data_IF_067186256404
#
_entry.id   IF_067186256404
#
_cell.length_a   1.000
_cell.length_b   1.000
_cell.length_c   1.000
_cell.angle_alpha   90.00
_cell.angle_beta   90.00
_cell.angle_gamma   90.00
#
_symmetry.space_group_name_H-M   'P 1'
#
loop_
_entity.id
_entity.type
_entity.pdbx_description
1 polymer ?
#
# COMPACT_ATOMS: atom_id res chain seq x y z
N UNK A 1 9.55 -9.20 39.84
CA UNK A 1 8.76 -9.85 38.62
C UNK A 1 9.20 -10.91 38.06
N UNK A 2 8.85 -12.15 38.56
CA UNK A 2 9.27 -13.61 38.06
C UNK A 2 9.22 -13.51 36.39
N UNK A 3 10.17 -13.90 35.87
CA UNK A 3 10.35 -13.84 33.98
C UNK A 3 9.66 -15.07 33.90
N UNK A 4 8.56 -15.75 33.90
CA UNK A 4 7.68 -16.95 33.42
C UNK A 4 8.97 -17.63 32.39
N UNK A 5 9.93 -18.32 32.66
CA UNK A 5 10.36 -19.33 31.53
C UNK A 5 9.19 -20.11 29.76
N UNK A 6 9.09 -19.84 29.76
CA UNK A 6 8.22 -20.33 28.41
C UNK A 6 8.60 -21.79 27.76
N UNK A 7 8.40 -22.73 28.76
CA UNK A 7 8.83 -24.28 28.41
C UNK A 7 8.71 -24.71 27.00
N UNK A 8 9.26 -24.20 25.96
CA UNK A 8 9.04 -24.71 24.64
C UNK A 8 8.90 -26.24 24.20
N UNK A 9 9.43 -26.96 24.97
CA UNK A 9 8.92 -28.42 24.98
C UNK A 9 7.31 -28.63 24.78
N UNK A 10 6.53 -28.02 25.56
CA UNK A 10 5.16 -28.53 25.55
C UNK A 10 4.48 -27.98 24.27
N UNK A 11 4.71 -27.29 23.32
CA UNK A 11 4.45 -26.44 22.17
C UNK A 11 5.09 -27.61 21.24
N UNK A 12 6.09 -28.51 21.20
CA UNK A 12 6.65 -29.49 20.23
C UNK A 12 5.74 -30.76 20.53
N UNK A 13 4.64 -31.05 20.55
CA UNK A 13 4.00 -32.38 21.12
C UNK A 13 3.95 -32.75 19.03
N UNK A 14 3.68 -33.72 18.89
CA UNK A 14 3.70 -34.05 17.60
C UNK A 14 2.45 -33.84 16.78
N UNK A 15 1.46 -33.93 17.41
CA UNK A 15 0.18 -33.33 16.32
C UNK A 15 0.23 -31.01 16.32
N UNK A 16 1.12 -30.81 16.90
CA UNK A 16 1.24 -29.28 16.74
C UNK A 16 2.36 -29.05 15.34
N UNK A 17 3.32 -30.11 15.86
CA UNK A 17 4.60 -30.39 14.88
C UNK A 17 3.55 -30.42 13.04
N UNK A 18 2.77 -31.51 13.28
CA UNK A 18 1.81 -31.97 11.98
C UNK A 18 1.07 -30.93 12.25
N UNK A 19 0.43 -30.10 12.81
CA UNK A 19 -0.45 -28.86 12.29
C UNK A 19 0.41 -27.97 11.96
N UNK A 20 1.51 -27.50 12.14
CA UNK A 20 2.71 -26.59 12.11
C UNK A 20 3.05 -26.64 10.31
N UNK A 21 3.05 -28.02 9.93
CA UNK A 21 3.99 -28.89 9.00
C UNK A 21 2.54 -28.39 7.95
N UNK A 22 1.43 -28.81 8.43
CA UNK A 22 0.03 -28.50 7.33
C UNK A 22 0.25 -27.12 7.00
N UNK A 23 -0.01 -26.34 7.76
CA UNK A 23 0.40 -24.61 7.51
C UNK A 23 1.09 -24.00 6.97
N UNK A 24 2.46 -25.01 6.74
CA UNK A 24 3.47 -24.10 6.10
C UNK A 24 3.27 -24.92 4.45
N UNK A 25 2.81 -26.40 4.18
CA UNK A 25 1.97 -27.13 2.83
C UNK A 25 1.26 -26.28 2.51
N UNK A 26 0.40 -25.89 3.06
CA UNK A 26 -0.93 -25.15 2.58
C UNK A 26 -0.44 -23.25 2.52
N UNK A 27 0.78 -22.94 2.94
CA UNK A 27 1.52 -21.54 2.66
C UNK A 27 2.15 -21.51 1.52
N UNK A 28 2.77 -22.99 1.51
CA UNK A 28 3.82 -23.10 0.34
C UNK A 28 2.84 -22.92 -1.39
N UNK A 29 1.43 -23.92 -1.04
CA UNK A 29 0.76 -24.21 -2.13
C UNK A 29 -0.25 -22.70 -2.51
N UNK A 30 -0.63 -21.75 -1.37
CA UNK A 30 -1.24 -21.12 -1.57
C UNK A 30 0.01 -19.38 -1.15
N UNK A 31 1.06 -19.84 -1.32
CA UNK A 31 1.56 -18.62 -0.98
C UNK A 31 1.25 -17.15 -1.29
N UNK A 32 1.16 -17.41 -2.95
CA UNK A 32 0.66 -15.81 -3.44
C UNK A 32 -0.35 -14.94 -2.36
N UNK A 33 -1.38 -15.92 -1.83
CA UNK A 33 -2.28 -15.23 -1.14
C UNK A 33 -1.58 -15.08 0.36
N UNK A 34 -0.97 -16.22 0.72
CA UNK A 34 -0.47 -15.86 2.15
C UNK A 34 0.28 -15.05 1.95
N UNK A 35 1.36 -14.36 1.36
CA UNK A 35 2.06 -13.03 0.79
C UNK A 35 1.04 -12.16 0.85
N UNK A 36 -0.10 -12.18 -0.17
CA UNK A 36 -1.19 -11.07 0.15
C UNK A 36 -1.25 -10.36 1.24
N UNK A 37 -1.75 -11.31 2.42
CA UNK A 37 -2.17 -11.09 3.65
C UNK A 37 -1.56 -10.76 4.27
N UNK A 38 -0.31 -11.01 4.28
CA UNK A 38 0.39 -10.62 5.31
C UNK A 38 0.98 -9.29 4.99
N UNK A 39 1.12 -8.59 3.25
CA UNK A 39 1.25 -7.52 3.06
C UNK A 39 0.46 -6.18 3.04
N UNK A 40 -0.82 -6.84 3.47
CA UNK A 40 -1.76 -6.07 3.78
C UNK A 40 -1.93 -5.95 5.24
N UNK A 41 -1.35 -6.90 6.34
CA UNK A 41 -1.32 -7.13 7.64
C UNK A 41 -0.20 -5.85 7.95
N UNK A 42 0.66 -5.57 7.02
CA UNK A 42 2.12 -4.54 7.46
C UNK A 42 1.40 -3.45 6.81
N UNK A 43 1.30 -3.15 5.60
CA UNK A 43 0.78 -1.84 4.74
C UNK A 43 -0.09 -1.35 5.59
N UNK A 44 -1.33 -1.98 5.86
CA UNK A 44 -2.53 -1.03 6.67
C UNK A 44 -2.24 -0.93 7.66
N UNK A 45 -1.59 -0.84 8.61
CA UNK A 45 -0.74 0.03 10.23
C UNK A 45 0.32 0.81 9.64
N UNK A 46 0.88 1.01 8.70
CA UNK A 46 2.05 1.93 8.16
C UNK A 46 1.28 3.17 7.10
N UNK A 47 -0.07 2.71 6.32
CA UNK A 47 -1.18 3.37 5.55
C UNK A 47 -1.90 4.53 7.13
N UNK A 48 -2.17 3.75 7.88
CA UNK A 48 -3.49 4.17 9.46
C UNK A 48 -2.08 5.32 9.93
N UNK A 49 -1.03 5.01 10.28
CA UNK A 49 -0.02 5.87 11.06
C UNK A 49 0.57 6.47 9.72
N UNK A 50 1.19 6.72 8.57
CA UNK A 50 1.29 7.70 7.94
C UNK A 50 -0.02 9.14 7.20
N UNK A 51 -1.50 8.29 7.60
CA UNK A 51 -2.49 8.93 7.40
C UNK A 51 -2.54 10.27 8.16
N UNK A 52 -2.31 9.52 10.03
CA UNK A 52 -2.90 10.24 11.01
C UNK A 52 -1.28 11.30 10.88
N UNK A 53 0.12 11.22 10.89
CA UNK A 53 1.16 12.05 10.94
C UNK A 53 1.03 12.76 9.82
N UNK A 54 0.62 12.77 8.31
CA UNK A 54 0.46 13.61 7.48
C UNK A 54 -0.02 15.21 8.21
N UNK A 55 -1.24 14.73 8.60
CA UNK A 55 -1.87 16.19 9.48
C UNK A 55 -1.46 16.92 10.16
N UNK A 56 0.02 16.50 10.63
CA UNK A 56 0.82 17.44 11.57
C UNK A 56 1.73 18.74 10.68
N UNK A 57 1.90 18.41 9.11
CA UNK A 57 2.13 19.79 8.34
C UNK A 57 0.97 19.85 7.47
N UNK A 58 0.62 21.25 7.36
CA UNK A 58 -0.47 21.76 6.50
C UNK A 58 0.09 21.39 4.85
N UNK A 59 -1.26 20.99 4.30
CA UNK A 59 -0.79 20.68 2.87
C UNK A 59 0.64 19.48 2.02
N UNK A 60 1.24 18.91 3.45
CA UNK A 60 2.12 17.89 3.13
C UNK A 60 1.56 16.81 3.04
N UNK A 61 1.73 15.98 2.60
CA UNK A 61 1.28 14.59 2.83
C UNK A 61 2.22 13.07 2.38
N UNK A 62 2.37 13.02 3.75
CA UNK A 62 3.30 11.98 3.92
C UNK A 62 2.85 10.43 3.93
N UNK A 63 1.48 10.24 2.83
CA UNK A 63 0.66 9.25 3.05
C UNK A 63 1.03 8.19 2.23
N UNK A 64 1.15 6.88 3.17
CA UNK A 64 1.73 5.99 2.06
C UNK A 64 0.61 4.96 1.08
N UNK A 65 -0.34 5.50 1.27
CA UNK A 65 -1.68 4.71 0.39
C UNK A 65 -1.56 4.12 -0.83
N UNK A 66 -1.10 5.27 -1.51
CA UNK A 66 -0.67 5.15 -2.91
C UNK A 66 0.38 4.22 -3.42
N UNK A 67 1.92 4.49 -2.85
CA UNK A 67 2.26 3.62 -2.76
C UNK A 67 2.31 2.42 -2.48
N UNK A 68 1.23 2.20 -1.48
CA UNK A 68 0.82 0.54 -0.98
C UNK A 68 0.05 -0.03 -2.06
N UNK A 69 -0.57 0.80 -2.51
CA UNK A 69 -1.29 0.33 -3.34
C UNK A 69 -1.31 0.26 -4.80
N UNK A 70 -0.31 0.80 -4.78
CA UNK A 70 0.88 0.62 -6.66
C UNK A 70 1.41 -0.77 -6.38
N UNK A 71 2.12 -1.48 -5.16
CA UNK A 71 2.50 -2.34 -4.75
C UNK A 71 1.79 -3.37 -4.64
N UNK A 72 0.55 -3.65 -4.16
CA UNK A 72 -0.46 -3.96 -4.52
C UNK A 72 -0.89 -4.48 -5.83
N UNK A 73 -1.51 -3.87 -6.27
CA UNK A 73 -1.56 -3.87 -8.00
C UNK A 73 -0.93 -4.44 -8.52
N UNK A 74 0.66 -3.72 -9.00
CA UNK A 74 1.75 -4.87 -9.66
C UNK A 74 1.57 -6.05 -8.99
N UNK A 75 1.56 -6.68 -8.09
CA UNK A 75 2.20 -8.10 -7.68
C UNK A 75 0.18 -8.65 -8.02
N UNK A 76 -0.46 -8.39 -7.85
CA UNK A 76 -2.00 -9.12 -7.83
C UNK A 76 -2.80 -8.72 -8.28
N UNK A 77 -2.92 -7.53 -9.34
CA UNK A 77 -3.33 -7.32 -10.41
C UNK A 77 -4.26 -5.67 -10.07
N UNK A 78 -4.49 -5.56 -11.28
CA UNK A 78 -5.04 -3.99 -10.82
C UNK A 78 -6.58 -3.70 -10.02
N UNK A 79 -7.23 -4.54 -10.64
CA UNK A 79 -7.94 -4.65 -9.67
C UNK A 79 -8.15 -4.92 -7.93
N UNK A 80 -7.01 -5.74 -7.48
CA UNK A 80 -6.71 -5.55 -6.05
C UNK A 80 -6.05 -4.50 -5.34
N UNK A 81 -5.32 -3.69 -6.64
CA UNK A 81 -4.71 -2.87 -6.43
C UNK A 81 -5.47 -1.84 -6.02
N UNK A 82 -6.73 -1.27 -6.77
CA UNK A 82 -7.22 -0.62 -6.69
C UNK A 82 -8.45 -0.33 -5.39
N UNK A 83 -8.67 -1.74 -5.43
CA UNK A 83 -9.52 -2.27 -3.76
C UNK A 83 -8.96 -1.75 -2.58
N UNK A 84 -7.51 -2.33 -2.63
CA UNK A 84 -6.24 -2.12 -1.83
C UNK A 84 -6.61 -0.48 -1.42
N UNK A 85 -6.22 0.17 -2.15
CA UNK A 85 -5.92 2.05 -2.52
C UNK A 85 -7.32 2.14 -1.48
N UNK A 86 -8.85 1.94 -2.40
CA UNK A 86 -9.91 2.33 -1.79
C UNK A 86 -10.07 2.19 -0.21
N UNK A 87 -10.14 0.76 -0.12
CA UNK A 87 -10.67 0.02 1.41
C UNK A 87 -9.78 0.25 2.36
N UNK A 88 -8.15 0.14 2.45
CA UNK A 88 -7.26 0.63 3.35
C UNK A 88 -7.10 2.13 3.69
N UNK A 89 -7.19 3.37 2.19
CA UNK A 89 -7.57 4.04 2.64
C UNK A 89 -8.68 4.76 3.58
N UNK A 90 -9.68 4.16 2.84
CA UNK A 90 -11.15 4.51 3.62
C UNK A 90 -11.05 3.97 4.54
N UNK A 91 -11.08 3.08 5.43
CA UNK A 91 -10.52 2.65 6.59
C UNK A 91 -9.71 3.29 7.30
N UNK A 92 -8.67 3.84 6.66
CA UNK A 92 -7.62 4.86 7.67
C UNK A 92 -8.33 5.86 8.08
N UNK A 93 -9.13 6.89 6.94
CA UNK A 93 -9.53 8.09 7.26
C UNK A 93 -10.85 7.92 8.06
N UNK A 94 -11.54 6.86 8.11
CA UNK A 94 -12.70 7.09 9.02
C UNK A 94 -12.20 6.78 10.53
N UNK A 95 -10.96 6.24 10.69
CA UNK A 95 -10.75 5.91 11.95
C UNK A 95 -10.06 6.59 12.38
N UNK A 96 -9.54 7.70 11.76
CA UNK A 96 -9.09 8.77 11.71
C UNK A 96 -10.04 10.48 12.29
N UNK A 97 -11.36 10.00 11.73
CA UNK A 97 -11.87 11.33 12.10
C UNK A 97 -12.24 12.84 11.18
N UNK A 98 -11.16 12.63 10.48
CA UNK A 98 -11.84 13.72 9.70
C UNK A 98 -12.02 13.34 7.55
N UNK A 99 -13.07 13.31 7.84
CA UNK A 99 -14.00 13.82 6.40
C UNK A 99 -13.19 14.74 5.91
N UNK A 100 -12.00 15.06 4.99
CA UNK A 100 -12.06 16.22 3.89
C UNK A 100 -12.09 15.64 2.93
N UNK A 101 -13.04 16.78 1.56
CA UNK A 101 -12.77 16.52 0.24
C UNK A 101 -11.56 15.99 -0.62
N UNK A 102 -10.36 16.72 0.21
CA UNK A 102 -8.86 17.02 -0.41
C UNK A 102 -8.83 15.06 0.09
N UNK A 103 -9.03 14.79 1.07
CA UNK A 103 -9.03 13.03 1.75
C UNK A 103 -9.20 12.73 0.71
N UNK A 104 -10.89 12.30 0.66
CA UNK A 104 -11.60 11.34 -0.28
C UNK A 104 -11.00 11.41 -1.86
N UNK A 105 -10.13 12.56 -2.47
CA UNK A 105 -9.92 12.38 -3.19
C UNK A 105 -8.63 12.24 -3.35
N UNK A 106 -7.62 12.03 -2.61
CA UNK A 106 -6.57 11.05 -2.45
C UNK A 106 -6.81 9.92 -2.37
N UNK A 107 -7.42 9.18 -1.51
CA UNK A 107 -8.15 7.61 -1.83
C UNK A 107 -8.03 7.28 -3.09
N UNK A 108 -9.19 8.38 -3.87
CA UNK A 108 -9.55 7.53 -4.97
C UNK A 108 -8.29 7.76 -6.01
N UNK A 109 -7.65 8.78 -5.72
CA UNK A 109 -5.94 8.85 -6.64
C UNK A 109 -5.31 7.44 -6.54
N UNK A 110 -5.17 7.39 -4.95
CA UNK A 110 -4.93 6.15 -4.76
C UNK A 110 -4.87 4.90 -5.27
N UNK A 111 -5.90 4.75 -5.51
CA UNK A 111 -6.84 3.50 -5.89
C UNK A 111 -6.59 3.23 -7.65
N UNK A 112 -6.41 4.86 -8.25
CA UNK A 112 -6.45 4.88 -9.35
C UNK A 112 -4.66 4.36 -9.65
N UNK A 113 -4.30 4.84 -8.87
CA UNK A 113 -2.44 4.56 -8.96
C UNK A 113 -2.34 3.42 -8.70
N UNK A 114 -2.82 2.45 -7.92
CA UNK A 114 -2.89 0.99 -7.90
C UNK A 114 -3.46 0.10 -9.02
N UNK A 115 -4.70 0.26 -10.07
CA UNK A 115 -4.99 -0.07 -11.28
C UNK A 115 -3.79 0.40 -12.10
N UNK A 116 -3.68 1.87 -12.03
CA UNK A 116 -2.37 1.86 -13.64
C UNK A 116 -1.33 1.42 -13.19
N UNK A 117 -0.76 0.92 -11.90
CA UNK A 117 0.63 0.20 -11.78
C UNK A 117 0.29 -1.41 -12.19
N UNK A 118 -0.54 -2.10 -11.91
CA UNK A 118 -0.94 -3.18 -12.45
C UNK A 118 -1.51 -3.38 -13.62
N UNK A 119 -2.13 -2.58 -14.11
CA UNK A 119 -2.37 -2.52 -15.88
C UNK A 119 -0.79 -2.48 -16.41
N UNK A 120 -0.42 -1.40 -16.27
CA UNK A 120 1.15 -1.55 -17.05
C UNK A 120 2.15 -2.52 -16.62
N UNK A 121 1.77 -3.37 -15.97
CA UNK A 121 2.65 -4.92 -15.37
C UNK A 121 2.01 -5.85 -16.36
N UNK A 122 0.40 -6.30 -15.88
CA UNK A 122 -0.09 -7.10 -16.47
C UNK A 122 -0.38 -7.10 -17.96
N UNK A 123 -0.76 -6.07 -18.39
CA UNK A 123 -1.03 -5.94 -19.71
C UNK A 123 0.01 -5.76 -20.55
N UNK A 124 1.38 -4.84 -20.30
CA UNK A 124 2.23 -4.56 -20.83
C UNK A 124 3.78 -4.80 -20.48
N UNK A 125 3.92 -5.62 -19.29
CA UNK A 125 5.15 -6.52 -18.68
C UNK A 125 5.70 -5.61 -18.61
N UNK A 126 5.58 -4.11 -18.35
CA UNK A 126 6.33 -3.11 -17.30
C UNK A 126 7.29 -3.66 -15.94
N UNK A 127 8.30 -3.54 -16.05
CA UNK A 127 9.06 -3.67 -14.63
C UNK A 127 8.75 -2.86 -13.26
N UNK A 128 8.62 -3.33 -12.29
CA UNK A 128 8.23 -2.39 -10.96
C UNK A 128 8.31 -1.08 -10.77
N UNK A 129 9.61 -0.39 -11.22
CA UNK A 129 10.13 0.68 -11.32
C UNK A 129 9.41 1.95 -11.69
N UNK A 130 9.72 0.85 -13.20
CA UNK A 130 8.78 1.75 -14.63
C UNK A 130 7.17 2.17 -14.47
N UNK A 131 6.86 1.18 -14.28
CA UNK A 131 5.31 1.02 -14.19
C UNK A 131 4.68 1.61 -12.66
N UNK A 132 5.28 1.47 -11.35
CA UNK A 132 5.34 2.58 -10.56
C UNK A 132 5.24 4.19 -10.80
N UNK A 133 6.41 4.03 -11.42
CA UNK A 133 7.15 5.91 -12.34
C UNK A 133 5.68 6.37 -12.75
N UNK A 134 5.70 5.77 -14.28
CA UNK A 134 4.74 6.23 -14.89
C UNK A 134 3.49 6.38 -14.28
N UNK A 135 2.95 5.56 -13.50
CA UNK A 135 1.67 5.60 -12.81
C UNK A 135 1.65 6.46 -11.74
N UNK A 136 2.73 7.12 -11.40
CA UNK A 136 2.85 8.21 -10.18
C UNK A 136 2.82 9.51 -11.03
N UNK A 137 3.02 9.58 -12.11
CA UNK A 137 3.21 10.50 -13.38
C UNK A 137 1.77 10.80 -13.61
N UNK A 138 0.92 10.22 -14.09
CA UNK A 138 -0.43 9.87 -15.03
C UNK A 138 -1.16 10.51 -13.75
N UNK A 139 -1.11 9.57 -12.61
CA UNK A 139 -2.03 9.94 -11.07
C UNK A 139 -1.82 11.38 -10.97
N UNK A 140 -0.77 12.27 -11.20
CA UNK A 140 -0.21 13.52 -10.52
C UNK A 140 -1.16 14.66 -11.84
N UNK A 141 -1.07 13.90 -13.40
CA UNK A 141 -1.48 14.49 -13.94
C UNK A 141 -3.57 14.51 -13.78
N UNK A 142 -3.75 13.53 -13.60
CA UNK A 142 -5.23 13.60 -13.45
C UNK A 142 -5.92 13.79 -12.06
N UNK A 143 -4.75 14.21 -11.42
CA UNK A 143 -5.20 14.51 -9.87
C UNK A 143 -5.54 16.21 -10.00
N UNK A 144 -4.83 17.11 -11.18
CA UNK A 144 -4.99 18.12 -11.61
C UNK A 144 -6.09 18.70 -11.91
N UNK A 145 -6.79 18.27 -12.71
CA UNK A 145 -8.59 18.39 -13.21
C UNK A 145 -9.08 18.15 -12.11
N UNK A 146 -9.06 16.73 -11.50
CA UNK A 146 -9.70 16.32 -10.59
C UNK A 146 -9.93 17.67 -9.41
N UNK A 147 -8.95 17.73 -9.20
CA UNK A 147 -8.68 18.84 -7.40
C UNK A 147 -9.77 20.02 -8.02
N UNK A 148 -9.85 20.79 -9.33
CA UNK A 148 -10.45 21.72 -9.58
C UNK A 148 -11.94 21.07 -9.78
N UNK A 149 -12.38 20.03 -10.43
CA UNK A 149 -13.42 19.70 -10.17
C UNK A 149 -14.04 19.85 -8.91
N UNK A 150 -13.53 19.51 -7.75
CA UNK A 150 -13.69 19.03 -6.23
C UNK A 150 -13.93 20.37 -6.04
N UNK A 151 -13.55 21.88 -6.41
CA UNK A 151 -13.50 22.87 -5.37
C UNK A 151 -11.97 23.07 -4.83
N UNK A 152 -11.28 22.25 -4.29
CA UNK A 152 -9.84 22.46 -3.80
C UNK A 152 -9.34 23.69 -4.40
N UNK A 153 -8.56 24.46 -2.98
CA UNK A 153 -7.95 25.53 -4.02
C UNK A 153 -6.70 25.24 -4.65
N UNK A 154 -6.11 25.88 -5.78
CA UNK A 154 -4.87 25.56 -6.66
C UNK A 154 -3.92 25.51 -5.99
N UNK A 155 -3.52 25.83 -4.87
CA UNK A 155 -1.97 26.27 -4.06
C UNK A 155 -2.11 24.96 -2.96
N UNK A 156 -3.40 24.59 -2.55
CA UNK A 156 -3.25 23.38 -1.46
C UNK A 156 -3.16 22.23 -2.76
N UNK A 157 -3.89 22.55 -3.95
CA UNK A 157 -3.64 21.31 -4.90
C UNK A 157 -2.29 20.65 -5.47
N UNK A 158 -1.34 22.14 -5.63
CA UNK A 158 -0.28 22.28 -5.95
C UNK A 158 0.80 21.64 -5.34
N UNK A 159 0.75 22.03 -3.94
CA UNK A 159 1.82 21.45 -2.69
C UNK A 159 1.32 20.02 -2.65
N UNK A 160 0.21 20.04 -2.45
CA UNK A 160 -0.28 18.26 -2.03
C UNK A 160 -0.13 17.11 -3.44
N UNK A 161 -0.49 17.97 -4.48
CA UNK A 161 0.44 16.80 -5.42
C UNK A 161 2.15 16.79 -5.69
N UNK A 162 2.66 17.84 -5.02
CA UNK A 162 3.91 17.96 -5.31
C UNK A 162 4.37 16.95 -4.13
N UNK A 163 4.14 17.19 -2.81
CA UNK A 163 5.00 16.84 -2.03
C UNK A 163 4.34 15.19 -2.10
N UNK A 164 3.42 14.93 -2.42
CA UNK A 164 3.03 12.99 -2.92
C UNK A 164 3.77 12.56 -4.08
N UNK A 165 3.79 13.57 -4.93
CA UNK A 165 5.12 13.16 -5.96
C UNK A 165 6.77 12.83 -5.91
N UNK A 166 7.14 13.71 -4.61
CA UNK A 166 8.14 13.53 -4.28
C UNK A 166 8.44 12.47 -3.20
N UNK A 167 7.58 11.81 -2.11
CA UNK A 167 7.56 10.97 -1.32
C UNK A 167 7.63 9.86 -2.12
N UNK A 168 6.18 9.48 -2.91
CA UNK A 168 6.47 8.69 -3.88
C UNK A 168 7.47 7.91 -4.59
N UNK A 169 8.41 8.86 -5.68
CA UNK A 169 9.06 8.78 -5.84
C UNK A 169 10.69 8.59 -5.42
N UNK A 170 11.09 9.25 -4.39
CA UNK A 170 12.58 9.62 -3.63
C UNK A 170 12.19 8.71 -2.37
N UNK A 171 10.99 8.18 -1.89
CA UNK A 171 11.10 7.43 -0.63
C UNK A 171 10.89 6.60 -1.06
N UNK A 172 9.39 6.13 -1.09
CA UNK A 172 9.02 4.83 -1.35
C UNK A 172 9.13 3.60 -2.61
N UNK A 173 9.65 4.27 -3.89
CA UNK A 173 9.66 4.09 -5.10
C UNK A 173 11.38 3.01 -4.96
N UNK A 174 12.48 3.28 -4.08
CA UNK A 174 13.10 2.68 -3.63
C UNK A 174 12.96 1.74 -2.48
N UNK A 175 12.30 2.03 -1.74
CA UNK A 175 11.70 1.18 -0.93
C UNK A 175 10.66 -0.12 -0.96
N UNK A 176 10.24 0.06 -1.90
CA UNK A 176 9.18 -0.70 -2.38
C UNK A 176 10.50 -1.77 -3.52
N UNK A 177 10.56 -1.10 -4.30
CA UNK A 177 11.88 -1.91 -5.70
C UNK A 177 12.21 -2.66 -4.66
N UNK A 178 13.18 -2.50 -3.63
CA UNK A 178 14.22 -3.56 -2.64
C UNK A 178 13.00 -4.64 -2.30
N UNK A 179 12.22 -4.19 -1.75
CA UNK A 179 10.93 -5.20 -1.47
C UNK A 179 10.45 -5.80 -2.05
N UNK A 180 9.92 -5.65 -3.37
CA UNK A 180 9.83 -6.27 -4.61
C UNK A 180 10.93 -7.56 -4.85
N UNK A 181 12.30 -7.04 -4.79
CA UNK A 181 13.48 -7.91 -5.14
C UNK A 181 13.47 -9.07 -3.70
N UNK A 182 13.07 -8.77 -2.88
CA UNK A 182 13.20 -9.53 -1.81
C UNK A 182 12.11 -10.55 -1.81
N UNK A 183 10.93 -10.48 -2.38
CA UNK A 183 9.95 -11.16 -2.27
C UNK A 183 9.63 -12.01 -3.47
N UNK A 184 10.50 -11.24 -4.71
CA UNK A 184 10.17 -11.83 -6.15
C UNK A 184 10.97 -13.44 -5.82
N UNK A 185 11.32 -13.93 -5.19
CA UNK A 185 11.24 -15.92 -5.30
C UNK A 185 10.07 -16.39 -4.75
N UNK A 186 9.02 -15.73 -4.05
CA UNK A 186 7.98 -16.59 -3.70
C UNK A 186 6.47 -15.92 -4.08
N UNK A 187 6.32 -14.88 -4.96
CA UNK A 187 4.97 -14.07 -5.55
C UNK A 187 5.78 -14.82 -7.25
#
# INVERSE_FOLDING_TARGET
MSKKKIDFRKYLNLRNVLIALVILLVALIWSRYVTGILLVIVFAPITFITVRYAKMVPHISIESNTAMSCFIGYIFGPIVGLFYGLAVGGFSYVMNSFVSITYVSTIILAGVAGFLTGTMHSAFGMPFATAYFAAIIIRTVIAFPWFTMVGISPFESFTHQTSQMFFNLVIYLPLLSALYDLLAPVI
#
